data_IF_816877649905
#
_entry.id   IF_816877649905
#
_cell.length_a   1.000
_cell.length_b   1.000
_cell.length_c   1.000
_cell.angle_alpha   90.00
_cell.angle_beta   90.00
_cell.angle_gamma   90.00
#
_symmetry.space_group_name_H-M   'P 1'
#
loop_
_entity.id
_entity.type
_entity.pdbx_description
1 polymer ?
#
# COMPACT_ATOMS: atom_id res chain seq x y z
N UNK A 1 48.84 7.66 27.62
CA UNK A 1 48.18 9.05 26.99
C UNK A 1 47.70 8.59 25.79
N UNK A 2 48.18 7.36 24.79
CA UNK A 2 48.07 7.27 23.43
C UNK A 2 46.67 6.68 23.79
N UNK A 3 46.59 5.51 24.75
CA UNK A 3 45.07 4.40 25.13
C UNK A 3 43.98 5.60 25.10
N UNK A 4 43.97 6.79 25.85
CA UNK A 4 43.07 7.69 25.94
C UNK A 4 42.34 8.27 24.70
N UNK A 5 43.38 8.50 24.17
CA UNK A 5 43.43 9.78 22.71
C UNK A 5 42.36 8.52 21.69
N UNK A 6 42.78 7.19 21.30
CA UNK A 6 42.15 6.09 20.81
C UNK A 6 40.59 5.62 21.13
N UNK A 7 40.44 6.08 22.44
CA UNK A 7 39.55 5.61 23.18
C UNK A 7 38.20 7.01 22.61
N UNK A 8 38.72 8.34 22.63
CA UNK A 8 37.97 8.99 22.89
C UNK A 8 37.59 9.47 21.28
N UNK A 9 38.36 8.96 20.06
CA UNK A 9 38.63 9.40 18.60
C UNK A 9 37.49 8.51 18.23
N UNK A 10 37.68 6.82 18.79
CA UNK A 10 36.50 5.90 18.80
C UNK A 10 34.96 6.38 19.40
N UNK A 11 34.72 7.15 20.30
CA UNK A 11 33.39 7.76 20.51
C UNK A 11 33.10 8.66 19.92
N UNK A 12 33.86 9.59 19.48
CA UNK A 12 33.58 10.76 18.48
C UNK A 12 32.83 10.17 17.50
N UNK A 13 33.60 9.05 16.74
CA UNK A 13 33.44 8.41 15.46
C UNK A 13 32.14 7.87 15.47
N UNK A 14 31.73 6.98 16.43
CA UNK A 14 30.55 6.31 16.45
C UNK A 14 29.09 7.48 17.06
N UNK A 15 29.27 8.29 17.42
CA UNK A 15 28.16 9.29 17.36
C UNK A 15 28.09 10.10 16.33
N UNK A 16 29.14 10.78 15.20
CA UNK A 16 29.13 10.86 14.55
C UNK A 16 28.35 9.94 13.36
N UNK A 17 28.82 8.94 13.58
CA UNK A 17 28.10 7.76 12.33
C UNK A 17 26.81 7.46 12.39
N UNK A 18 26.57 7.73 13.75
CA UNK A 18 25.14 7.08 14.07
C UNK A 18 23.93 8.61 13.56
N UNK A 19 24.44 9.81 13.92
CA UNK A 19 23.90 10.97 13.45
C UNK A 19 23.64 10.83 12.35
N UNK A 20 24.85 10.12 11.04
CA UNK A 20 24.74 9.95 9.74
C UNK A 20 23.73 9.20 9.34
N UNK A 21 23.24 8.34 10.21
CA UNK A 21 22.77 6.90 9.73
C UNK A 21 21.14 7.21 10.10
N UNK A 22 21.07 8.18 11.34
CA UNK A 22 19.35 8.61 11.46
C UNK A 22 19.50 9.73 10.20
N UNK A 23 19.78 10.66 10.09
CA UNK A 23 19.65 11.57 8.86
C UNK A 23 19.32 10.93 7.55
N UNK A 24 19.84 9.56 7.30
CA UNK A 24 19.51 8.95 6.06
C UNK A 24 18.44 8.89 5.99
N UNK A 25 18.14 7.72 7.73
CA UNK A 25 17.33 7.02 7.43
C UNK A 25 15.59 8.03 7.62
N UNK A 26 16.32 9.32 8.19
CA UNK A 26 14.85 10.47 7.92
C UNK A 26 14.92 10.81 6.97
N UNK A 27 15.68 11.17 6.19
CA UNK A 27 15.67 11.93 4.45
C UNK A 27 15.46 10.57 3.68
N UNK A 28 15.55 9.52 3.61
CA UNK A 28 14.58 8.75 2.38
C UNK A 28 13.41 8.25 3.02
N UNK A 29 12.83 8.51 4.05
CA UNK A 29 11.23 8.20 4.99
C UNK A 29 10.52 9.51 4.24
N UNK A 30 11.50 11.23 4.57
CA UNK A 30 10.43 12.05 3.85
C UNK A 30 10.63 12.01 2.42
N UNK A 31 11.98 11.56 1.96
CA UNK A 31 11.65 11.67 0.45
C UNK A 31 10.83 10.39 0.02
N UNK A 32 10.16 9.48 -0.23
CA UNK A 32 9.30 8.52 -0.19
C UNK A 32 7.90 8.80 0.24
N UNK A 33 7.85 10.06 1.37
CA UNK A 33 6.55 10.32 1.67
C UNK A 33 6.29 11.37 0.16
N UNK A 34 7.49 12.28 -0.23
CA UNK A 34 6.95 13.29 -1.29
C UNK A 34 6.64 12.55 -2.72
N UNK A 35 7.55 11.87 -2.53
CA UNK A 35 7.63 10.94 -3.73
C UNK A 35 5.89 9.98 -4.09
N UNK A 36 5.77 9.88 -2.85
CA UNK A 36 4.08 9.45 -2.48
C UNK A 36 3.14 10.41 -3.16
N UNK A 37 3.45 11.36 -2.48
CA UNK A 37 2.45 12.61 -2.94
C UNK A 37 2.55 13.29 -4.66
N UNK A 38 3.83 13.09 -5.16
CA UNK A 38 3.78 13.39 -6.18
C UNK A 38 2.97 12.40 -7.43
N UNK A 39 3.27 11.11 -7.24
CA UNK A 39 2.92 9.86 -7.83
C UNK A 39 1.84 9.96 -8.18
N UNK A 40 0.87 10.45 -7.19
CA UNK A 40 -0.72 9.72 -6.89
C UNK A 40 -1.19 8.66 -6.61
N UNK A 41 -0.24 7.79 -6.21
CA UNK A 41 -1.21 6.60 -6.42
C UNK A 41 -1.08 6.17 -4.50
N UNK A 42 -2.76 6.68 -4.58
CA UNK A 42 -3.72 6.76 -3.05
C UNK A 42 -4.05 8.47 -2.21
N UNK A 43 -4.87 9.05 -3.11
CA UNK A 43 -5.29 10.09 -2.14
C UNK A 43 -6.54 11.07 -3.20
N UNK A 44 -7.08 10.09 -3.38
CA UNK A 44 -8.73 10.53 -4.19
C UNK A 44 -9.85 10.67 -3.03
N UNK A 45 -9.70 10.54 -1.98
CA UNK A 45 -11.06 10.06 -1.16
C UNK A 45 -10.24 10.79 0.55
N UNK A 46 -9.30 11.51 0.55
CA UNK A 46 -9.30 12.66 1.52
C UNK A 46 -9.92 14.22 1.81
N UNK A 47 -10.19 14.48 0.59
CA UNK A 47 -10.45 16.19 0.04
C UNK A 47 -11.75 16.26 0.00
N UNK A 48 -12.39 15.37 -0.09
CA UNK A 48 -14.15 15.25 -0.01
C UNK A 48 -14.75 15.06 1.29
N UNK A 49 -13.89 14.41 2.11
CA UNK A 49 -14.45 14.50 3.58
C UNK A 49 -14.66 15.64 4.17
N UNK A 50 -14.22 16.65 3.71
CA UNK A 50 -13.88 18.12 4.60
C UNK A 50 -15.03 19.00 3.72
N UNK A 51 -15.40 18.88 2.27
CA UNK A 51 -16.70 19.51 1.80
C UNK A 51 -17.91 19.08 2.40
N UNK A 52 -17.46 18.00 2.91
CA UNK A 52 -18.92 17.13 3.35
C UNK A 52 -19.00 17.20 4.82
N UNK A 53 -18.09 17.78 5.32
CA UNK A 53 -18.06 18.11 6.92
C UNK A 53 -19.15 19.55 7.11
N UNK A 54 -18.59 20.60 5.97
CA UNK A 54 -19.65 21.43 5.98
C UNK A 54 -21.11 21.73 5.70
N UNK A 55 -21.13 20.52 4.76
CA UNK A 55 -22.10 20.39 4.01
C UNK A 55 -23.30 19.63 5.41
N UNK A 56 -22.80 18.64 6.24
CA UNK A 56 -23.23 17.89 7.27
C UNK A 56 -23.66 18.83 8.48
N UNK A 57 -23.00 20.15 8.50
CA UNK A 57 -23.39 21.08 10.08
C UNK A 57 -24.35 21.62 9.52
N UNK A 58 -25.16 21.73 8.33
CA UNK A 58 -25.87 22.68 7.85
C UNK A 58 -27.53 21.97 7.94
N UNK A 59 -27.17 20.66 8.54
CA UNK A 59 -28.47 19.94 8.20
C UNK A 59 -28.44 18.99 9.46
N UNK A 60 -29.30 19.69 10.97
CA UNK A 60 -29.86 18.77 11.59
C UNK A 60 -30.48 17.88 11.41
N UNK A 61 -30.15 16.49 12.62
CA UNK A 61 -31.10 15.38 12.65
C UNK A 61 -30.30 14.62 12.42
N UNK A 62 -29.97 13.96 13.34
CA UNK A 62 -29.99 12.28 13.83
C UNK A 62 -30.08 11.02 12.75
N UNK A 63 -28.88 10.99 12.54
CA UNK A 63 -28.53 9.81 11.96
C UNK A 63 -26.83 9.44 12.17
N UNK A 64 -26.79 8.81 13.12
CA UNK A 64 -25.67 8.01 13.41
C UNK A 64 -25.25 6.99 12.35
N UNK A 65 -24.97 7.77 11.45
CA UNK A 65 -24.35 6.46 9.99
C UNK A 65 -22.93 6.11 10.75
N UNK A 66 -23.12 5.13 11.27
CA UNK A 66 -22.22 3.80 11.76
C UNK A 66 -22.36 3.46 10.46
N UNK A 67 -20.93 3.64 10.22
CA UNK A 67 -20.43 3.34 9.07
C UNK A 67 -19.47 1.81 9.45
N UNK A 68 -20.35 1.10 9.95
CA UNK A 68 -19.61 -0.24 9.68
C UNK A 68 -19.24 -0.63 8.02
N UNK A 69 -18.14 -0.14 7.82
CA UNK A 69 -16.96 -0.93 6.88
C UNK A 69 -17.13 -2.62 6.94
N UNK A 70 -18.08 -3.17 6.30
CA UNK A 70 -18.18 -4.36 6.44
C UNK A 70 -16.91 -4.72 5.15
N UNK A 71 -15.39 -4.94 5.70
CA UNK A 71 -14.55 -5.34 4.86
C UNK A 71 -15.08 -7.14 4.64
N UNK A 72 -16.19 -7.40 3.49
CA UNK A 72 -16.27 -8.80 3.16
C UNK A 72 -14.90 -9.19 2.83
N UNK A 73 -14.15 -10.01 3.70
CA UNK A 73 -12.91 -10.93 3.18
C UNK A 73 -13.60 -11.66 2.03
N UNK A 74 -13.75 -11.46 0.79
CA UNK A 74 -13.84 -11.67 -0.35
C UNK A 74 -12.52 -12.03 -0.85
N UNK A 75 -12.45 -12.91 -1.27
CA UNK A 75 -11.22 -13.68 -1.44
C UNK A 75 -10.48 -12.55 -2.80
N UNK A 76 -9.03 -12.32 -2.58
CA UNK A 76 -8.71 -11.14 -3.83
C UNK A 76 -7.94 -12.32 -5.07
N UNK A 77 -8.06 -13.44 -5.14
CA UNK A 77 -7.49 -14.20 -5.98
C UNK A 77 -8.49 -13.65 -7.58
N UNK A 78 -9.52 -13.87 -7.85
CA UNK A 78 -10.55 -13.64 -9.04
C UNK A 78 -10.24 -11.94 -9.34
N UNK A 79 -9.73 -11.18 -8.30
CA UNK A 79 -9.01 -9.58 -9.10
C UNK A 79 -7.99 -9.89 -9.28
N UNK A 80 -7.41 -10.25 -8.58
CA UNK A 80 -5.86 -10.79 -9.19
C UNK A 80 -5.55 -10.88 -10.73
N UNK A 81 -6.16 -12.04 -11.04
CA UNK A 81 -7.03 -12.56 -12.15
C UNK A 81 -7.17 -11.51 -13.46
N UNK A 82 -8.11 -11.08 -12.81
CA UNK A 82 -9.19 -10.05 -13.89
C UNK A 82 -7.83 -8.47 -14.21
N UNK A 83 -7.47 -8.35 -13.14
CA UNK A 83 -6.39 -7.29 -13.11
C UNK A 83 -5.04 -7.81 -14.52
N UNK A 84 -4.65 -9.16 -13.91
CA UNK A 84 -3.43 -9.91 -15.23
C UNK A 84 -4.02 -9.68 -16.47
N UNK A 85 -5.22 -9.94 -16.69
CA UNK A 85 -5.69 -10.58 -18.16
C UNK A 85 -5.85 -9.21 -18.78
N UNK A 86 -6.59 -8.18 -17.84
CA UNK A 86 -6.63 -6.68 -18.14
C UNK A 86 -5.27 -5.65 -18.73
N UNK A 87 -4.28 -6.02 -17.95
CA UNK A 87 -2.84 -5.69 -18.41
C UNK A 87 -2.27 -5.97 -19.64
N UNK A 88 -2.37 -7.17 -19.94
CA UNK A 88 -2.11 -7.91 -21.46
C UNK A 88 -3.34 -7.78 -22.49
N UNK A 89 -4.56 -6.91 -22.14
CA UNK A 89 -6.09 -7.54 -23.10
C UNK A 89 -5.86 -8.73 -23.72
N UNK A 90 -5.85 -9.82 -22.78
CA UNK A 90 -6.23 -10.82 -23.23
C UNK A 90 -7.66 -10.84 -23.74
N UNK A 91 -8.17 -11.90 -24.41
CA UNK A 91 -9.49 -11.81 -24.64
C UNK A 91 -10.02 -12.91 -23.24
N UNK A 92 -9.68 -13.36 -23.15
CA UNK A 92 -9.96 -14.09 -21.21
C UNK A 92 -10.30 -13.26 -20.44
N UNK A 93 -10.36 -12.17 -19.95
CA UNK A 93 -10.69 -11.55 -18.97
C UNK A 93 -12.15 -11.43 -18.52
N UNK A 94 -13.23 -11.88 -19.52
CA UNK A 94 -14.80 -12.17 -19.02
C UNK A 94 -15.17 -13.35 -17.93
N UNK A 95 -13.69 -14.38 -18.24
CA UNK A 95 -13.88 -15.45 -17.55
C UNK A 95 -12.84 -15.49 -16.26
N UNK A 96 -12.70 -14.48 -16.04
CA UNK A 96 -11.35 -14.71 -14.55
C UNK A 96 -11.82 -15.44 -13.44
N UNK A 97 -13.47 -15.20 -13.30
CA UNK A 97 -13.70 -15.78 -12.26
C UNK A 97 -13.68 -17.46 -12.49
N UNK A 98 -14.49 -18.00 -13.76
CA UNK A 98 -14.25 -19.22 -14.12
C UNK A 98 -12.38 -19.80 -13.95
N UNK A 99 -12.00 -18.93 -14.17
CA UNK A 99 -10.20 -19.43 -14.26
C UNK A 99 -10.04 -20.09 -12.63
N UNK A 100 -10.74 -19.09 -11.68
CA UNK A 100 -10.87 -19.04 -10.51
C UNK A 100 -11.20 -20.17 -9.84
N UNK A 101 -12.62 -20.28 -10.18
CA UNK A 101 -13.17 -21.79 -9.79
C UNK A 101 -12.93 -22.78 -10.41
N UNK A 102 -11.87 -22.94 -11.69
CA UNK A 102 -11.40 -24.13 -12.11
C UNK A 102 -10.61 -24.54 -11.38
N UNK A 103 -9.13 -23.18 -10.81
CA UNK A 103 -8.35 -23.52 -10.19
C UNK A 103 -8.12 -24.29 -8.96
N UNK A 104 -9.62 -23.53 -8.01
CA UNK A 104 -9.89 -24.62 -6.91
C UNK A 104 -10.68 -25.71 -7.24
N UNK A 105 -11.21 -25.92 -7.94
CA UNK A 105 -11.77 -27.57 -8.04
C UNK A 105 -11.01 -28.31 -8.86
N UNK A 106 -9.84 -28.10 -9.14
CA UNK A 106 -8.73 -29.16 -9.96
C UNK A 106 -7.64 -29.31 -8.56
N UNK A 107 -7.41 -28.19 -7.87
CA UNK A 107 -6.41 -28.30 -7.27
C UNK A 107 -4.91 -27.16 -7.50
N UNK A 108 -5.37 -26.32 -9.00
CA UNK A 108 -3.96 -26.16 -9.86
C UNK A 108 -3.96 -24.84 -9.06
N UNK A 109 -2.91 -24.47 -8.91
CA UNK A 109 -2.45 -22.98 -9.32
C UNK A 109 -3.05 -21.92 -9.93
N UNK A 110 -3.84 -21.09 -9.91
CA UNK A 110 -4.54 -20.14 -10.67
C UNK A 110 -3.38 -19.46 -11.63
N UNK A 111 -2.27 -18.97 -11.64
CA UNK A 111 -1.13 -18.88 -12.23
C UNK A 111 -0.55 -19.42 -13.79
N UNK A 112 -0.81 -20.64 -13.18
CA UNK A 112 -0.28 -21.94 -14.06
C UNK A 112 -1.55 -21.74 -15.55
N UNK A 113 -2.81 -21.90 -14.81
CA UNK A 113 -4.25 -21.42 -16.11
C UNK A 113 -3.90 -19.93 -16.95
N UNK A 114 -3.41 -19.43 -16.18
CA UNK A 114 -3.12 -18.01 -17.18
C UNK A 114 -2.03 -18.37 -17.89
N UNK A 115 -0.81 -18.59 -17.43
CA UNK A 115 0.52 -18.87 -18.09
C UNK A 115 0.20 -19.54 -19.07
N UNK A 116 -0.69 -20.73 -19.73
CA UNK A 116 -0.75 -21.40 -20.53
C UNK A 116 -1.73 -20.40 -21.92
N UNK A 117 -2.94 -19.95 -20.91
CA UNK A 117 -3.88 -19.58 -21.75
C UNK A 117 -3.68 -18.34 -22.79
#
# INVERSE_FOLDING_TARGET
MEKTIYKIGRMCFWTILGIFLVGLAVGESLYLLDYKAENGIIQTSFADGRALTLAADAVGDEVEAEIRSQVTESDARPVIIERYLAKYKSPLLPYAKEIFELSEAYGFEYYWIVAIA
#
